data_IF_027208858186
#
_entry.id   IF_027208858186
#
_cell.length_a   1.000
_cell.length_b   1.000
_cell.length_c   1.000
_cell.angle_alpha   90.00
_cell.angle_beta   90.00
_cell.angle_gamma   90.00
#
_symmetry.space_group_name_H-M   'P 1'
#
loop_
_entity.id
_entity.type
_entity.pdbx_description
1 polymer ?
#
# COMPACT_ATOMS: atom_id res chain seq x y z
N UNK A 1 33.84 -7.85 11.99
CA UNK A 1 33.45 -7.31 11.11
C UNK A 1 32.13 -7.85 11.26
N UNK A 2 31.28 -6.75 11.13
CA UNK A 2 29.74 -6.13 12.48
C UNK A 2 28.47 -6.54 10.86
N UNK A 3 27.65 -6.54 10.94
CA UNK A 3 26.25 -6.36 10.60
C UNK A 3 25.12 -7.29 9.94
N UNK A 4 24.82 -8.76 10.38
CA UNK A 4 23.53 -9.50 10.27
C UNK A 4 22.90 -10.02 11.28
N UNK A 5 23.41 -9.07 12.55
CA UNK A 5 21.87 -9.43 13.43
C UNK A 5 21.15 -8.55 14.15
N UNK A 6 20.87 -7.45 13.38
CA UNK A 6 19.93 -6.21 13.65
C UNK A 6 18.96 -6.63 12.96
N UNK A 7 18.15 -7.35 12.39
CA UNK A 7 17.20 -8.00 11.40
C UNK A 7 17.02 -8.91 12.15
N UNK A 8 17.12 -10.23 13.00
CA UNK A 8 16.59 -10.84 13.71
C UNK A 8 15.62 -10.21 15.21
N UNK A 9 16.52 -9.49 15.60
CA UNK A 9 15.29 -8.68 17.07
C UNK A 9 14.28 -7.82 16.54
N UNK A 10 14.01 -7.83 15.19
CA UNK A 10 12.45 -7.09 14.81
C UNK A 10 12.04 -8.07 14.67
N UNK A 11 12.07 -9.59 14.17
CA UNK A 11 11.47 -10.49 13.88
C UNK A 11 10.66 -11.11 15.03
N UNK A 12 11.29 -11.35 15.96
CA UNK A 12 10.97 -11.58 17.09
C UNK A 12 10.09 -11.17 18.24
N UNK A 13 9.61 -9.70 18.10
CA UNK A 13 9.01 -8.98 18.65
C UNK A 13 7.63 -8.90 18.05
N UNK A 14 7.43 -9.20 16.91
CA UNK A 14 6.29 -9.31 15.94
C UNK A 14 5.71 -10.76 15.58
N UNK A 15 5.93 -11.13 16.62
CA UNK A 15 5.75 -12.91 16.70
C UNK A 15 4.07 -13.26 16.61
N UNK A 16 2.98 -12.53 16.14
CA UNK A 16 1.95 -12.65 15.83
C UNK A 16 1.02 -12.54 14.72
N UNK A 17 2.13 -11.99 13.62
CA UNK A 17 1.78 -12.32 12.31
C UNK A 17 2.78 -12.50 11.27
N UNK A 18 3.42 -13.99 11.32
CA UNK A 18 4.11 -14.92 10.19
C UNK A 18 4.89 -14.44 9.03
N UNK A 19 3.11 -14.48 8.32
CA UNK A 19 2.96 -14.40 7.20
C UNK A 19 3.36 -13.09 5.88
N UNK A 20 3.07 -12.19 7.03
CA UNK A 20 3.37 -10.38 6.19
C UNK A 20 4.69 -9.70 5.97
N UNK A 21 5.60 -10.53 7.03
CA UNK A 21 7.11 -9.98 6.81
C UNK A 21 7.55 -10.44 6.13
N UNK A 22 7.46 -12.00 5.80
CA UNK A 22 8.34 -13.07 5.07
C UNK A 22 7.93 -12.83 3.42
N UNK A 23 6.82 -11.97 3.36
CA UNK A 23 6.07 -11.54 2.33
C UNK A 23 6.35 -10.07 1.64
N UNK A 24 6.80 -9.43 2.85
CA UNK A 24 7.23 -8.08 2.78
C UNK A 24 8.85 -8.37 2.38
N UNK A 25 9.59 -9.31 2.96
CA UNK A 25 11.21 -9.72 2.52
C UNK A 25 11.27 -10.00 1.19
N UNK A 26 10.07 -10.62 0.66
CA UNK A 26 10.00 -11.44 -0.90
C UNK A 26 9.75 -9.60 -1.73
N UNK A 27 8.74 -9.13 -1.10
CA UNK A 27 8.39 -7.85 -2.25
C UNK A 27 9.62 -6.83 -1.92
N UNK A 28 10.69 -6.59 -0.52
CA UNK A 28 11.37 -5.86 -1.14
C UNK A 28 12.46 -6.67 -1.95
N UNK A 29 12.81 -7.64 -2.00
CA UNK A 29 13.28 -8.86 -3.24
C UNK A 29 13.31 -8.84 -4.57
N UNK A 30 11.67 -8.91 -4.48
CA UNK A 30 11.23 -8.73 -5.94
C UNK A 30 10.89 -7.85 -6.80
N UNK A 31 10.95 -6.50 -6.33
CA UNK A 31 11.31 -5.00 -6.95
C UNK A 31 10.15 -4.63 -6.61
N UNK A 32 9.66 -2.87 -6.97
CA UNK A 32 8.96 -2.20 -6.27
C UNK A 32 7.41 -2.94 -7.07
N UNK A 33 7.44 -3.43 -8.14
CA UNK A 33 6.06 -3.66 -9.11
C UNK A 33 5.22 -4.72 -8.29
N UNK A 34 5.67 -5.49 -7.22
CA UNK A 34 5.35 -6.72 -6.38
C UNK A 34 4.59 -5.87 -5.33
N UNK A 35 4.93 -4.64 -5.08
CA UNK A 35 4.09 -3.44 -3.70
C UNK A 35 2.99 -2.53 -5.29
N UNK A 36 2.60 -3.31 -5.85
CA UNK A 36 1.91 -2.01 -7.10
C UNK A 36 0.07 -2.60 -6.53
N UNK A 37 -1.08 -2.10 -6.54
CA UNK A 37 -1.65 -2.69 -6.59
C UNK A 37 -2.53 -3.45 -7.82
N UNK A 38 -3.17 -4.68 -6.97
CA UNK A 38 -3.41 -5.95 -8.15
C UNK A 38 -5.31 -5.04 -8.73
N UNK A 39 -6.18 -4.19 -8.09
CA UNK A 39 -7.01 -3.59 -8.85
C UNK A 39 -6.97 -1.61 -8.58
N UNK A 40 -7.02 -1.36 -9.46
CA UNK A 40 -7.45 -0.22 -8.98
C UNK A 40 -8.57 0.29 -8.24
N UNK A 41 -9.16 -0.26 -8.24
CA UNK A 41 -10.02 0.01 -6.90
C UNK A 41 -9.77 -0.34 -5.63
N UNK A 42 -8.47 -1.16 -5.08
CA UNK A 42 -7.91 -1.32 -4.31
C UNK A 42 -6.44 -0.04 -4.04
N UNK A 43 -6.51 0.72 -5.49
CA UNK A 43 -5.05 1.39 -5.89
C UNK A 43 -5.92 2.71 -5.06
N UNK A 44 -6.85 3.05 -5.76
CA UNK A 44 -7.71 4.14 -4.83
C UNK A 44 -8.22 4.24 -3.46
N UNK A 45 -8.15 2.98 -3.00
CA UNK A 45 -8.66 2.96 -1.11
C UNK A 45 -6.91 3.53 -1.00
N UNK A 46 -5.95 2.90 -1.11
CA UNK A 46 -5.05 2.46 -0.86
C UNK A 46 -4.39 3.71 -0.66
N UNK A 47 -4.64 5.28 -1.82
CA UNK A 47 -4.26 6.23 -2.31
C UNK A 47 -4.91 6.94 -1.39
N UNK A 48 -6.14 7.33 -0.81
CA UNK A 48 -7.10 7.59 0.49
C UNK A 48 -6.38 7.51 1.63
N UNK A 49 -5.50 6.21 1.72
CA UNK A 49 -5.18 5.63 3.48
C UNK A 49 -4.03 6.61 3.45
N UNK A 50 -3.02 6.76 2.69
CA UNK A 50 -1.94 7.27 2.24
C UNK A 50 -2.07 8.85 1.97
N UNK A 51 -3.07 9.27 1.64
CA UNK A 51 -3.20 10.98 1.93
C UNK A 51 -3.81 11.04 3.39
N UNK A 52 -4.16 10.21 4.24
CA UNK A 52 -5.12 10.44 5.31
C UNK A 52 -3.90 10.19 6.44
N UNK A 53 -2.92 9.63 6.41
CA UNK A 53 -1.58 9.02 6.96
C UNK A 53 -0.56 9.57 6.36
N UNK A 54 -0.80 10.86 5.68
CA UNK A 54 0.36 11.85 4.91
C UNK A 54 1.25 10.85 4.43
N UNK A 55 1.77 10.56 4.39
CA UNK A 55 2.71 9.33 3.97
C UNK A 55 2.99 9.80 2.54
N UNK A 56 2.36 10.41 1.48
CA UNK A 56 2.29 10.70 0.05
C UNK A 56 1.91 12.68 0.15
N UNK A 57 2.64 13.12 -0.84
CA UNK A 57 2.55 14.66 -0.66
C UNK A 57 0.85 14.99 -1.10
N UNK A 58 0.53 15.34 -0.08
CA UNK A 58 -1.19 15.92 -0.11
C UNK A 58 -1.58 16.75 -1.51
N UNK A 59 -0.62 17.12 -2.54
CA UNK A 59 -1.05 18.73 -3.19
C UNK A 59 -1.24 18.01 -4.39
N UNK A 60 -1.26 16.98 -5.07
CA UNK A 60 -1.22 16.50 -6.13
C UNK A 60 -2.34 15.40 -5.76
N UNK A 61 -2.34 14.75 -4.86
CA UNK A 61 -2.74 13.21 -4.81
C UNK A 61 -4.66 13.36 -4.45
N UNK A 62 -5.03 14.47 -4.08
CA UNK A 62 -6.37 14.45 -3.89
C UNK A 62 -7.13 14.71 -5.64
N UNK A 63 -6.16 15.23 -6.31
CA UNK A 63 -6.70 15.47 -8.06
C UNK A 63 -6.80 14.19 -8.23
N UNK A 64 -5.64 13.38 -8.31
CA UNK A 64 -5.57 12.16 -9.01
C UNK A 64 -6.63 10.90 -8.76
N UNK A 65 -6.86 11.13 -6.85
CA UNK A 65 -7.46 10.28 -6.11
C UNK A 65 -9.20 10.97 -7.14
N UNK A 66 -9.61 12.26 -7.25
CA UNK A 66 -11.04 12.35 -7.61
C UNK A 66 -11.30 12.33 -9.41
N UNK A 67 -9.82 12.24 -9.51
CA UNK A 67 -9.69 11.73 -11.08
C UNK A 67 -10.03 10.18 -11.50
N UNK A 68 -9.28 9.66 -10.30
CA UNK A 68 -9.60 8.19 -10.70
C UNK A 68 -10.42 7.53 -10.31
N UNK A 69 -11.12 7.65 -9.52
CA UNK A 69 -12.13 7.78 -8.83
C UNK A 69 -13.58 7.47 -9.85
N UNK A 70 -13.33 8.85 -10.48
CA UNK A 70 -14.20 9.15 -11.98
C UNK A 70 -14.24 8.19 -12.87
N UNK A 71 -12.56 7.91 -13.45
CA UNK A 71 -12.04 7.11 -14.48
C UNK A 71 -12.77 5.72 -14.12
N UNK A 72 -12.81 5.21 -12.75
CA UNK A 72 -13.24 3.90 -12.35
C UNK A 72 -14.66 3.73 -11.81
N UNK A 73 -15.50 4.40 -12.78
CA UNK A 73 -16.93 4.95 -11.88
C UNK A 73 -16.97 4.74 -10.63
N UNK A 74 -16.32 4.72 -9.82
CA UNK A 74 -16.28 5.09 -7.99
C UNK A 74 -17.10 6.03 -8.00
N UNK A 75 -17.79 6.82 -8.60
CA UNK A 75 -18.33 7.92 -7.77
C UNK A 75 -19.54 7.98 -7.29
N UNK A 76 -20.08 6.87 -7.37
CA UNK A 76 -21.49 6.14 -6.24
C UNK A 76 -20.87 5.63 -5.44
N UNK A 77 -21.78 6.00 -3.82
CA UNK A 77 -21.82 5.35 -2.83
C UNK A 77 -21.91 4.18 -3.18
N UNK A 78 -22.75 3.13 -3.81
CA UNK A 78 -22.42 1.99 -3.63
C UNK A 78 -21.37 1.35 -4.36
N UNK A 79 -20.79 1.82 -5.72
CA UNK A 79 -19.84 1.23 -6.22
C UNK A 79 -18.39 1.74 -5.11
N UNK A 80 -18.09 2.95 -4.27
CA UNK A 80 -17.42 2.61 -3.26
C UNK A 80 -17.54 1.48 -2.36
N UNK A 81 -18.88 1.07 -2.32
CA UNK A 81 -18.64 -0.27 -1.29
C UNK A 81 -17.70 -1.93 -2.08
N UNK A 82 -17.42 -1.28 -2.47
CA UNK A 82 -16.89 -2.00 -3.62
C UNK A 82 -15.55 -2.69 -2.67
N UNK A 83 -15.50 -4.11 -2.36
CA UNK A 83 -15.13 -4.81 -0.78
C UNK A 83 -13.29 -4.36 -1.32
N UNK A 84 -12.65 -4.08 -2.68
CA UNK A 84 -11.74 -3.74 -2.94
C UNK A 84 -10.84 -2.37 -2.25
N UNK A 85 -11.91 -1.17 -2.75
CA UNK A 85 -11.66 0.01 -2.16
C UNK A 85 -11.99 0.28 -0.78
N UNK A 86 -12.80 -0.15 -0.24
CA UNK A 86 -12.66 -0.24 1.05
C UNK A 86 -11.63 -1.16 1.90
N UNK A 87 -11.13 -1.78 0.93
CA UNK A 87 -9.59 -3.36 1.68
C UNK A 87 -8.88 -1.84 1.94
N UNK A 88 -8.62 -1.27 0.93
CA UNK A 88 -7.84 -0.11 0.13
C UNK A 88 -7.84 1.04 0.99
N UNK A 89 -8.81 1.23 1.45
CA UNK A 89 -9.35 2.39 2.62
C UNK A 89 -8.66 2.13 4.09
N UNK A 90 -9.34 1.07 4.01
CA UNK A 90 -8.33 0.29 5.43
C UNK A 90 -6.78 -0.11 5.74
N UNK A 91 -6.26 0.51 4.47
CA UNK A 91 -4.51 0.00 4.38
C UNK A 91 -4.32 -1.20 4.37
N UNK A 92 -5.23 -1.76 3.60
CA UNK A 92 -4.82 -2.96 3.07
C UNK A 92 -5.12 -3.26 1.48
N UNK A 93 -3.39 -3.60 1.53
CA UNK A 93 -2.85 -3.44 -0.31
C UNK A 93 -2.82 -4.99 -0.80
N UNK A 94 -4.41 -5.24 -2.13
CA UNK A 94 -3.69 -6.05 -2.47
C UNK A 94 -2.92 -6.08 -3.52
N UNK A 95 -2.15 -6.80 -3.48
CA UNK A 95 -0.81 -6.83 -4.85
C UNK A 95 -1.81 -7.55 -5.82
N UNK A 96 -0.47 -7.78 -7.10
CA UNK A 96 -0.47 -8.28 -8.64
C UNK A 96 -0.87 -9.41 -8.57
N UNK A 97 0.25 -9.62 -7.27
CA UNK A 97 0.65 -11.45 -7.37
C UNK A 97 -0.45 -12.20 -6.44
N UNK A 98 -1.56 -11.69 -5.91
CA UNK A 98 -2.55 -11.95 -5.25
C UNK A 98 -2.30 -11.83 -3.42
N UNK A 99 -1.02 -11.44 -3.15
CA UNK A 99 -0.56 -11.15 -1.64
C UNK A 99 -0.95 -9.85 -1.32
N UNK A 100 -1.92 -10.54 0.28
CA UNK A 100 -2.40 -9.03 0.65
C UNK A 100 -1.82 -8.16 1.94
N UNK A 101 -0.94 -7.26 1.75
CA UNK A 101 -0.21 -6.47 2.50
C UNK A 101 -0.53 -5.66 3.06
N UNK A 102 -1.23 -5.58 5.00
CA UNK A 102 -1.75 -4.36 5.66
C UNK A 102 -1.05 -3.73 6.23
N UNK A 103 -0.69 -2.67 5.32
CA UNK A 103 0.35 -1.54 5.73
C UNK A 103 0.35 -1.16 7.58
N UNK A 104 -0.83 -0.89 7.88
CA UNK A 104 -1.40 -0.90 9.47
C UNK A 104 -0.40 -1.95 9.82
N UNK A 105 -0.28 -3.15 10.12
CA UNK A 105 0.68 -4.68 10.64
C UNK A 105 2.08 -4.38 10.14
N UNK A 106 2.57 -3.41 9.46
CA UNK A 106 4.14 -3.26 9.15
C UNK A 106 4.76 -2.87 10.40
N UNK A 107 4.04 -1.88 11.48
CA UNK A 107 4.89 -0.80 12.73
C UNK A 107 4.98 0.64 12.39
N UNK A 108 5.25 0.79 13.30
CA UNK A 108 5.53 2.38 13.21
C UNK A 108 7.68 2.83 13.12
N UNK A 109 8.07 2.08 12.52
CA UNK A 109 9.43 2.02 12.26
C UNK A 109 9.97 3.17 11.22
N UNK A 110 10.81 3.65 11.38
CA UNK A 110 11.56 4.44 10.19
C UNK A 110 11.49 3.54 8.68
N UNK A 111 12.01 2.14 9.05
CA UNK A 111 11.83 1.44 8.19
C UNK A 111 10.55 1.02 7.27
N UNK A 112 9.51 1.06 8.54
CA UNK A 112 8.10 0.73 8.61
C UNK A 112 7.57 1.85 7.50
N UNK A 113 7.46 2.97 7.87
CA UNK A 113 7.48 4.51 7.46
C UNK A 113 7.83 4.65 5.87
N UNK A 114 9.10 3.86 5.83
CA UNK A 114 9.53 3.96 4.45
C UNK A 114 9.10 3.14 3.23
N UNK A 115 8.38 1.68 4.03
CA UNK A 115 7.76 0.60 3.37
C UNK A 115 6.59 1.32 2.94
N UNK A 116 5.44 1.95 4.02
CA UNK A 116 4.86 2.44 3.63
C UNK A 116 4.57 3.30 2.85
N UNK A 117 5.21 4.22 2.73
CA UNK A 117 5.70 5.23 1.71
C UNK A 117 5.68 5.20 0.63
N UNK A 118 6.47 4.22 0.41
CA UNK A 118 6.66 3.14 -1.11
C UNK A 118 5.64 2.84 -1.79
N UNK A 119 4.95 1.92 -1.00
CA UNK A 119 3.56 1.33 -1.29
C UNK A 119 2.88 2.58 -2.01
N UNK A 120 2.56 3.58 -1.23
CA UNK A 120 1.66 4.81 -1.68
C UNK A 120 2.19 5.32 -2.47
N UNK A 121 3.45 5.55 -2.55
CA UNK A 121 4.42 6.24 -3.98
C UNK A 121 3.90 5.30 -5.33
N UNK A 122 3.88 3.98 -5.36
CA UNK A 122 3.89 2.76 -6.54
C UNK A 122 2.53 2.78 -6.91
N UNK A 123 1.23 2.90 -5.91
CA UNK A 123 -0.25 3.21 -6.40
C UNK A 123 -0.74 4.54 -6.61
N UNK A 124 -0.06 5.66 -6.45
CA UNK A 124 -0.23 6.89 -6.96
C UNK A 124 0.03 6.95 -8.15
N UNK A 125 1.53 6.44 -8.79
CA UNK A 125 2.21 6.47 -9.92
C UNK A 125 1.32 5.66 -10.29
N UNK A 126 0.84 4.32 -10.24
CA UNK A 126 -0.30 3.80 -10.94
C UNK A 126 -1.39 4.16 -11.20
N UNK A 127 -2.13 4.95 -10.32
CA UNK A 127 -3.56 6.16 -10.55
C UNK A 127 -3.21 6.53 -11.83
N UNK A 128 -1.61 7.57 -11.35
CA UNK A 128 -1.44 8.50 -12.67
C UNK A 128 -1.35 7.90 -14.09
N UNK A 129 -0.45 6.57 -13.63
CA UNK A 129 -0.62 5.33 -15.06
C UNK A 129 -2.05 5.46 -16.15
N UNK A 130 -2.54 5.37 -14.86
CA UNK A 130 -4.27 4.94 -15.42
C UNK A 130 -4.99 6.08 -15.78
N UNK A 131 -4.77 6.84 -15.59
CA UNK A 131 -5.09 8.48 -15.64
C UNK A 131 -4.80 8.78 -16.87
N UNK A 132 -3.65 8.79 -17.33
CA UNK A 132 -2.77 9.18 -18.64
C UNK A 132 -3.66 8.28 -19.60
#
# INVERSE_FOLDING_TARGET
MFRQDTLSSAASQLGQNGDSITNLTGLLGGGTQALSAGSMGNAAGILQYCIKQKLVSATNTENIKDKLLDKLGLNSAEKQKQTDYTQGMAGLLQTKDGLALNLNNIGSTPLAEKVKTKACDLVLKQGVAFLS
#
